data_IF_664899315043
#
_entry.id   IF_664899315043
#
_cell.length_a   1.000
_cell.length_b   1.000
_cell.length_c   1.000
_cell.angle_alpha   90.00
_cell.angle_beta   90.00
_cell.angle_gamma   90.00
#
_symmetry.space_group_name_H-M   'P 1'
#
loop_
_entity.id
_entity.type
_entity.pdbx_description
1 polymer ?
#
# COMPACT_ATOMS: atom_id res chain seq x y z
N UNK A 1 11.46 9.19 10.33
CA UNK A 1 10.14 8.61 11.23
C UNK A 1 8.47 8.13 10.62
N UNK A 2 8.41 9.34 9.95
CA UNK A 2 6.85 9.64 9.26
C UNK A 2 6.30 8.65 8.68
N UNK A 3 7.14 7.46 8.41
CA UNK A 3 6.35 6.31 7.87
C UNK A 3 6.17 5.26 8.66
N UNK A 4 6.96 5.37 10.01
CA UNK A 4 6.74 3.98 10.63
C UNK A 4 5.48 3.98 11.92
N UNK A 5 5.20 2.59 11.83
CA UNK A 5 3.70 2.53 12.58
C UNK A 5 4.19 1.66 13.83
N UNK A 6 3.20 1.62 14.94
CA UNK A 6 3.58 1.22 16.16
C UNK A 6 3.05 -0.06 15.98
N UNK A 7 3.82 -0.84 16.19
CA UNK A 7 3.85 -2.88 16.46
C UNK A 7 3.27 -3.00 17.89
N UNK A 8 1.50 -3.17 17.92
CA UNK A 8 1.02 -3.28 19.09
C UNK A 8 1.31 -4.34 20.09
N UNK A 9 2.13 -5.61 19.13
CA UNK A 9 2.33 -6.93 19.92
C UNK A 9 3.82 -6.62 20.68
N UNK A 10 4.96 -6.22 19.80
CA UNK A 10 6.38 -5.26 20.27
C UNK A 10 6.45 -4.24 20.57
N UNK A 11 5.37 -3.32 20.54
CA UNK A 11 5.67 -2.35 21.65
C UNK A 11 6.66 -1.45 21.30
N UNK A 12 6.98 -1.44 19.91
CA UNK A 12 8.07 -0.88 19.13
C UNK A 12 7.93 -0.43 17.83
N UNK A 13 7.75 0.71 16.91
CA UNK A 13 7.84 1.28 15.79
C UNK A 13 8.71 0.44 14.72
N UNK A 14 8.18 -0.18 13.68
CA UNK A 14 8.59 -0.52 12.48
C UNK A 14 8.31 0.22 11.45
N UNK A 15 8.82 -0.53 10.41
CA UNK A 15 8.62 0.06 8.79
C UNK A 15 7.17 -0.58 8.98
N UNK A 16 6.29 0.19 7.67
CA UNK A 16 4.74 -0.08 7.48
C UNK A 16 4.90 -1.12 6.76
N UNK A 17 4.07 -1.95 6.60
CA UNK A 17 3.88 -2.94 5.44
C UNK A 17 3.05 -2.60 4.73
N UNK A 18 3.35 -3.40 3.16
CA UNK A 18 2.81 -2.35 2.17
C UNK A 18 1.48 -1.87 1.78
N UNK A 19 0.48 -2.82 2.64
CA UNK A 19 -1.23 -2.36 2.57
C UNK A 19 -0.92 -0.89 3.70
N UNK A 20 -0.56 -1.18 4.66
CA UNK A 20 -0.50 0.07 5.66
C UNK A 20 -0.19 1.16 5.03
N UNK A 21 0.99 1.53 4.23
CA UNK A 21 2.05 2.42 3.20
C UNK A 21 0.88 2.98 2.20
N UNK A 22 0.26 1.88 1.40
CA UNK A 22 -0.64 1.94 0.27
C UNK A 22 -1.91 2.53 0.65
N UNK A 23 -2.06 2.68 2.39
CA UNK A 23 -3.44 2.91 2.94
C UNK A 23 -2.95 4.35 3.81
N UNK A 24 -1.79 4.69 4.05
CA UNK A 24 -1.10 5.91 4.30
C UNK A 24 -1.20 7.08 2.77
N UNK A 25 -0.79 6.58 2.25
CA UNK A 25 -1.30 7.20 0.90
C UNK A 25 -2.49 7.69 0.30
N UNK A 26 -3.14 6.72 0.36
CA UNK A 26 -5.02 6.92 0.46
C UNK A 26 -5.73 8.22 1.32
N UNK A 27 -4.69 8.46 2.05
CA UNK A 27 -5.45 8.96 3.23
C UNK A 27 -4.73 10.53 3.36
N UNK A 28 -3.74 10.79 2.67
CA UNK A 28 -3.25 12.08 2.31
C UNK A 28 -3.41 12.24 1.12
N UNK A 29 -4.12 13.57 1.15
CA UNK A 29 -4.78 14.25 -0.34
C UNK A 29 -3.40 14.50 -1.07
N UNK A 30 -2.06 15.01 -0.42
CA UNK A 30 -0.70 14.51 -1.29
C UNK A 30 -0.45 14.14 -2.09
N UNK A 31 -0.92 13.27 -2.01
CA UNK A 31 -0.32 12.00 -2.86
C UNK A 31 -1.49 11.56 -3.81
N UNK A 32 -2.73 12.16 -3.69
CA UNK A 32 -3.72 12.51 -4.59
C UNK A 32 -3.74 11.68 -6.65
N UNK A 33 -2.74 12.31 -6.88
CA UNK A 33 -2.33 12.52 -7.86
C UNK A 33 -1.94 10.84 -8.60
N UNK A 34 -1.19 10.23 -7.61
CA UNK A 34 -0.56 8.92 -7.77
C UNK A 34 -1.41 7.56 -7.55
N UNK A 35 -2.02 7.79 -6.24
CA UNK A 35 -3.23 6.80 -5.68
C UNK A 35 -4.37 7.75 -5.25
N UNK A 36 -5.57 6.96 -5.47
CA UNK A 36 -6.56 7.44 -4.62
C UNK A 36 -8.03 6.53 -4.14
N UNK A 37 -8.46 6.70 -3.64
CA UNK A 37 -9.63 6.17 -3.69
C UNK A 37 -10.89 6.09 -4.92
N UNK A 38 -11.29 4.79 -5.22
CA UNK A 38 -12.43 5.29 -6.14
C UNK A 38 -13.97 5.07 -5.73
N UNK A 39 -13.85 4.35 -4.25
CA UNK A 39 -14.98 4.34 -3.63
C UNK A 39 -14.06 3.80 -2.40
N UNK A 40 -14.01 4.60 -1.32
CA UNK A 40 -14.07 4.34 0.11
C UNK A 40 -14.30 3.22 1.22
N UNK A 41 -16.27 3.54 0.78
CA UNK A 41 -16.82 1.98 1.76
C UNK A 41 -16.18 1.11 1.26
N UNK A 42 -15.97 0.57 0.10
CA UNK A 42 -15.70 -0.44 -0.78
C UNK A 42 -13.96 -1.17 -0.65
N UNK A 43 -13.23 -0.34 -0.41
CA UNK A 43 -12.25 -0.05 -0.46
C UNK A 43 -11.60 -0.33 -1.65
N UNK A 44 -12.01 0.03 -2.87
CA UNK A 44 -11.58 0.26 -4.32
C UNK A 44 -10.78 1.60 -4.55
N UNK A 45 -9.38 1.28 -4.40
CA UNK A 45 -8.60 2.31 -5.10
C UNK A 45 -7.76 2.06 -6.77
N UNK A 46 -6.98 3.13 -6.87
CA UNK A 46 -6.60 3.00 -8.36
C UNK A 46 -5.28 3.50 -7.68
N UNK A 47 -4.14 3.49 -8.20
CA UNK A 47 -2.93 3.47 -8.72
C UNK A 47 -2.98 4.43 -10.04
N UNK A 48 -2.95 5.57 -9.85
CA UNK A 48 -2.84 6.44 -11.07
C UNK A 48 -1.32 7.00 -11.73
N UNK A 49 -0.31 7.01 -10.92
CA UNK A 49 1.30 6.80 -10.83
C UNK A 49 1.85 5.59 -10.07
N UNK A 50 2.02 4.52 -10.94
CA UNK A 50 2.45 3.14 -10.48
C UNK A 50 4.15 3.49 -9.99
N UNK A 51 4.79 4.01 -10.90
CA UNK A 51 6.58 4.84 -10.61
C UNK A 51 6.18 5.33 -9.58
N UNK A 52 5.77 6.07 -9.71
CA UNK A 52 6.11 7.31 -8.00
C UNK A 52 5.67 6.41 -7.13
N UNK A 53 4.46 5.81 -6.95
CA UNK A 53 4.15 4.69 -5.70
C UNK A 53 5.34 4.00 -5.22
N UNK A 54 5.73 3.09 -6.28
CA UNK A 54 7.44 2.14 -5.87
C UNK A 54 8.14 3.16 -5.41
N UNK A 55 8.43 4.33 -6.60
CA UNK A 55 9.83 4.96 -5.53
C UNK A 55 9.77 5.52 -4.22
N UNK A 56 8.39 6.12 -4.23
CA UNK A 56 7.95 6.08 -2.61
C UNK A 56 8.21 4.98 -1.47
N UNK A 57 7.96 3.68 -1.99
CA UNK A 57 7.49 2.48 -1.49
C UNK A 57 9.34 1.89 -0.58
N UNK A 58 10.12 2.46 -1.69
CA UNK A 58 11.72 2.26 -1.89
C UNK A 58 12.06 3.10 -0.42
N UNK A 59 11.47 4.56 -0.37
CA UNK A 59 12.61 5.21 0.44
C UNK A 59 11.88 5.12 1.70
N UNK A 60 10.36 4.57 1.90
CA UNK A 60 9.73 3.60 3.23
C UNK A 60 11.37 2.68 3.94
N UNK A 61 11.65 1.58 2.82
CA UNK A 61 11.97 0.46 3.05
C UNK A 61 13.73 0.33 2.83
N UNK A 62 14.34 2.01 2.74
CA UNK A 62 15.52 2.21 2.25
C UNK A 62 16.58 1.60 2.89
N UNK A 63 16.75 0.99 3.97
CA UNK A 63 17.94 -0.13 4.53
C UNK A 63 17.91 -1.74 4.32
N UNK A 64 16.38 -2.08 3.82
CA UNK A 64 16.21 -3.44 3.18
C UNK A 64 16.59 -3.60 1.92
N UNK A 65 16.57 -3.19 1.12
CA UNK A 65 16.25 -3.62 -0.15
C UNK A 65 17.60 -2.70 -1.30
N UNK A 66 18.54 -3.50 -2.00
CA UNK A 66 19.22 -2.95 -2.52
C UNK A 66 18.79 -3.31 -4.19
N UNK A 67 17.74 -3.82 -4.34
CA UNK A 67 17.32 -4.10 -5.68
C UNK A 67 16.30 -2.90 -5.91
N UNK A 68 16.80 -2.33 -8.08
CA UNK A 68 16.20 -1.54 -8.30
C UNK A 68 14.60 -2.00 -8.59
N UNK A 69 13.62 -1.28 -7.96
CA UNK A 69 12.29 -1.82 -7.43
C UNK A 69 11.24 -0.76 -8.44
N UNK A 70 11.27 -1.55 -9.38
CA UNK A 70 9.69 -1.09 -10.48
C UNK A 70 8.65 -1.80 -9.76
N UNK A 71 7.26 -0.96 -10.76
CA UNK A 71 6.06 -1.37 -9.84
C UNK A 71 5.69 -2.87 -10.60
N UNK A 72 6.33 -3.31 -11.10
CA UNK A 72 6.17 -5.10 -11.39
C UNK A 72 6.81 -5.90 -9.86
N UNK A 73 7.76 -5.49 -9.84
CA UNK A 73 8.45 -5.88 -8.40
C UNK A 73 7.14 -5.37 -7.02
N UNK A 74 6.70 -4.05 -7.33
CA UNK A 74 6.10 -3.79 -5.94
C UNK A 74 4.79 -4.37 -6.10
N UNK A 75 4.10 -4.82 -7.39
CA UNK A 75 3.15 -5.80 -7.58
C UNK A 75 2.87 -6.71 -6.91
N UNK A 76 4.07 -7.82 -6.78
CA UNK A 76 4.26 -8.97 -6.46
C UNK A 76 3.80 -8.91 -5.31
N UNK A 77 3.77 -8.01 -4.17
CA UNK A 77 3.49 -7.86 -2.71
C UNK A 77 1.96 -7.93 -2.85
N UNK A 78 1.49 -7.26 -3.94
CA UNK A 78 -0.21 -6.89 -4.04
C UNK A 78 -0.92 -8.30 -4.51
N UNK A 79 -0.29 -8.97 -5.30
CA UNK A 79 -0.55 -10.19 -5.84
C UNK A 79 -0.31 -11.36 -4.40
N UNK A 80 0.12 -10.99 -3.90
CA UNK A 80 0.66 -12.07 -2.40
C UNK A 80 -1.03 -11.60 -1.62
N UNK A 81 -1.39 -10.71 -1.87
CA UNK A 81 -2.36 -10.26 -0.79
C UNK A 81 -3.68 -10.85 -1.19
N UNK A 82 -3.67 -11.20 -2.78
CA UNK A 82 -4.70 -12.05 -3.15
C UNK A 82 -5.04 -13.14 -2.48
N UNK A 83 -3.64 -14.16 -2.61
CA UNK A 83 -3.72 -15.53 -1.99
C UNK A 83 -4.21 -15.12 -0.56
N UNK A 84 -3.84 -14.89 0.37
CA UNK A 84 -3.81 -14.32 1.54
C UNK A 84 -5.43 -13.70 1.95
N UNK A 85 -5.85 -13.11 1.50
CA UNK A 85 -7.32 -12.42 1.52
C UNK A 85 -7.22 -11.20 2.01
N UNK A 86 -6.35 -10.61 1.84
CA UNK A 86 -5.95 -9.29 2.33
C UNK A 86 -6.25 -7.77 1.53
N UNK A 87 -6.54 -8.19 -0.36
CA UNK A 87 -7.03 -7.87 -1.14
C UNK A 87 -7.93 -8.50 -2.24
N UNK A 88 -8.85 -7.94 -2.87
CA UNK A 88 -9.74 -8.59 -3.99
C UNK A 88 -9.32 -8.40 -4.98
N UNK A 89 -8.90 -9.07 -6.21
CA UNK A 89 -8.36 -8.82 -7.69
C UNK A 89 -9.59 -8.36 -7.99
N UNK A 90 -8.96 -7.22 -8.75
CA UNK A 90 -9.90 -6.48 -9.62
C UNK A 90 -9.65 -6.56 -11.49
N UNK A 91 -10.46 -6.29 -12.49
CA UNK A 91 -9.98 -6.67 -13.72
C UNK A 91 -9.89 -5.60 -14.68
N UNK A 92 -9.48 -4.42 -13.48
CA UNK A 92 -9.14 -3.08 -14.05
C UNK A 92 -7.57 -2.93 -13.98
N UNK A 93 -6.83 -2.29 -14.75
CA UNK A 93 -5.18 -2.12 -14.40
C UNK A 93 -5.45 -0.82 -14.20
N UNK A 94 -4.52 -1.50 -12.31
CA UNK A 94 -3.61 -0.93 -11.42
C UNK A 94 -4.77 -0.19 -10.43
N UNK A 95 -6.01 -1.46 -10.37
CA UNK A 95 -7.62 -0.84 -9.49
C UNK A 95 -7.26 -2.03 -8.75
N UNK A 96 -7.75 -2.01 -7.35
CA UNK A 96 -7.32 -2.73 -6.13
C UNK A 96 -8.33 -2.41 -5.70
N UNK A 97 -8.98 -3.44 -4.68
CA UNK A 97 -9.65 -3.60 -3.70
C UNK A 97 -9.15 -4.38 -2.07
N UNK A 98 -9.51 -3.54 -0.94
CA UNK A 98 -9.28 -4.06 0.15
C UNK A 98 -10.11 -5.24 0.58
N UNK A 99 -10.14 -6.28 1.43
CA UNK A 99 -11.11 -7.08 1.53
C UNK A 99 -11.81 -6.88 2.66
N UNK A 100 -10.85 -6.36 3.50
CA UNK A 100 -11.68 -6.05 5.16
C UNK A 100 -12.00 -4.34 5.32
N UNK A 101 -13.28 -4.24 6.29
CA UNK A 101 -13.65 -2.85 5.97
C UNK A 101 -12.02 -2.01 7.27
N UNK A 102 -11.98 -0.31 6.50
CA UNK A 102 -10.64 0.27 6.55
C UNK A 102 -10.84 0.43 8.52
N UNK A 103 -11.36 0.10 9.39
CA UNK A 103 -12.22 0.10 10.58
C UNK A 103 -11.50 -1.10 11.42
N UNK A 104 -10.94 -2.02 10.55
CA UNK A 104 -10.03 -3.43 11.23
C UNK A 104 -8.40 -3.25 10.50
N UNK A 105 -7.85 -2.45 9.84
CA UNK A 105 -6.76 -2.31 10.14
C UNK A 105 -6.19 -1.30 10.90
N UNK A 106 -6.79 -0.65 11.89
CA UNK A 106 -5.92 0.23 12.79
C UNK A 106 -6.36 -0.40 13.61
#
# INVERSE_FOLDING_TARGET
KEWFVHDSTAGKLRPPRQNEFLYKLLEDSRYSSYISWLDRNEGLFKIHDPNRVAELWIKVKSRQTSATMDYDTFSRGIRYYYKTGAMIKTYRKYTFRFKKPINSIV
#
